data_IF_235457451198
#
_entry.id   IF_235457451198
#
_cell.length_a   1.000
_cell.length_b   1.000
_cell.length_c   1.000
_cell.angle_alpha   90.00
_cell.angle_beta   90.00
_cell.angle_gamma   90.00
#
_symmetry.space_group_name_H-M   'P 1'
#
loop_
_entity.id
_entity.type
_entity.pdbx_description
1 polymer ?
#
# COMPACT_ATOMS: atom_id res chain seq x y z
N UNK A 1 -22.35 -1.20 9.18
CA UNK A 1 -20.79 -0.81 9.98
C UNK A 1 -20.98 -2.39 10.70
N UNK A 2 -19.75 -3.40 10.20
CA UNK A 2 -19.32 -4.47 11.07
C UNK A 2 -18.63 -4.20 11.97
N UNK A 3 -18.55 -5.11 13.64
CA UNK A 3 -17.98 -5.20 14.33
C UNK A 3 -16.77 -6.19 14.91
N UNK A 4 -15.86 -6.48 14.98
CA UNK A 4 -15.22 -7.82 15.69
C UNK A 4 -14.56 -7.09 16.62
N UNK A 5 -14.14 -8.32 17.49
CA UNK A 5 -13.58 -8.18 18.99
C UNK A 5 -12.23 -8.67 18.25
N UNK A 6 -11.18 -8.30 18.94
CA UNK A 6 -9.93 -8.12 17.70
C UNK A 6 -9.02 -7.45 18.72
N UNK A 7 -8.85 -8.08 20.06
CA UNK A 7 -7.82 -7.89 20.98
C UNK A 7 -6.21 -7.79 20.45
N UNK A 8 -5.97 -8.48 19.40
CA UNK A 8 -4.81 -8.99 18.66
C UNK A 8 -4.60 -8.32 17.39
N UNK A 9 -3.32 -7.78 16.87
CA UNK A 9 -3.45 -7.78 15.41
C UNK A 9 -3.75 -9.23 14.74
N UNK A 10 -4.82 -8.54 13.64
CA UNK A 10 -5.09 -9.27 12.35
C UNK A 10 -4.35 -9.56 11.44
N UNK A 11 -4.75 -10.62 10.09
CA UNK A 11 -4.90 -10.42 8.88
C UNK A 11 -5.91 -10.03 8.39
N UNK A 12 -6.00 -8.65 7.61
CA UNK A 12 -7.04 -8.27 6.49
C UNK A 12 -6.69 -8.44 5.01
N UNK A 13 -7.23 -9.63 4.65
CA UNK A 13 -7.52 -9.60 3.13
C UNK A 13 -8.44 -9.38 2.62
N UNK A 14 -8.53 -8.30 1.19
CA UNK A 14 -8.98 -7.60 0.83
C UNK A 14 -9.18 -8.29 -0.85
N UNK A 15 -10.55 -8.06 -1.35
CA UNK A 15 -10.09 -8.42 -2.80
C UNK A 15 -11.14 -7.36 -3.23
N UNK A 16 -10.92 -5.91 -3.86
CA UNK A 16 -12.30 -5.25 -3.85
C UNK A 16 -11.54 -4.70 -5.91
N UNK A 17 -12.63 -4.35 -6.24
CA UNK A 17 -12.82 -4.59 -8.21
C UNK A 17 -12.18 -2.84 -8.25
N UNK A 18 -13.29 -2.21 -7.11
CA UNK A 18 -12.41 -0.50 -7.67
C UNK A 18 -13.83 0.15 -7.02
N UNK A 19 -12.99 1.39 -6.46
CA UNK A 19 -13.62 2.53 -5.50
C UNK A 19 -12.48 3.01 -4.56
N UNK A 20 -12.61 2.96 -3.52
CA UNK A 20 -11.54 3.09 -2.05
C UNK A 20 -11.38 2.51 -1.06
N UNK A 21 -9.87 2.07 -1.19
CA UNK A 21 -9.92 1.06 0.31
C UNK A 21 -9.36 2.36 1.24
N UNK A 22 -9.50 2.41 2.67
CA UNK A 22 -8.97 3.08 3.84
C UNK A 22 -8.68 2.13 4.74
N UNK A 23 -7.65 1.92 5.10
CA UNK A 23 -6.85 1.28 6.27
C UNK A 23 -6.88 2.09 7.61
N UNK A 24 -7.54 1.97 8.61
CA UNK A 24 -7.04 2.78 9.70
C UNK A 24 -6.21 2.04 10.57
N UNK A 25 -5.32 2.10 10.93
CA UNK A 25 -4.16 0.97 12.35
C UNK A 25 -3.98 1.95 13.56
N UNK A 26 -4.34 1.50 14.60
CA UNK A 26 -4.86 2.67 15.43
C UNK A 26 -4.91 1.22 16.81
N UNK A 27 -3.82 2.36 18.11
CA UNK A 27 -3.95 1.23 19.60
C UNK A 27 -5.59 1.16 19.70
N UNK A 28 -6.14 0.22 19.65
CA UNK A 28 -7.55 -0.17 19.74
C UNK A 28 -7.50 -2.04 19.50
N UNK A 29 -8.75 -2.73 20.84
CA UNK A 29 -9.26 -4.21 20.56
C UNK A 29 -10.10 -4.34 19.60
N UNK A 30 -10.76 -3.71 18.77
CA UNK A 30 -11.40 -4.00 17.83
C UNK A 30 -11.15 -3.75 16.78
N UNK A 31 -12.14 -4.50 15.83
CA UNK A 31 -11.82 -4.02 14.33
C UNK A 31 -13.13 -3.58 14.23
N UNK A 32 -13.60 -2.87 13.14
CA UNK A 32 -14.85 -2.25 12.22
C UNK A 32 -14.78 -2.38 10.95
N UNK A 33 -15.23 -2.48 10.04
CA UNK A 33 -15.58 -2.47 8.54
C UNK A 33 -17.00 -1.59 8.05
N UNK A 34 -16.93 -0.55 7.84
CA UNK A 34 -17.94 -0.11 6.36
C UNK A 34 -17.62 -0.07 5.42
N UNK A 35 -18.12 -0.67 4.62
CA UNK A 35 -18.69 -0.83 3.24
C UNK A 35 -20.01 0.11 2.62
N UNK A 36 -19.95 1.35 2.24
CA UNK A 36 -20.81 2.00 1.12
C UNK A 36 -20.56 1.77 -0.82
N UNK A 37 -21.56 1.94 -0.73
CA UNK A 37 -21.36 2.30 -2.34
C UNK A 37 -20.72 4.26 -2.30
N UNK A 38 -19.65 3.91 -3.47
CA UNK A 38 -19.28 5.14 -4.19
C UNK A 38 -19.73 6.08 -4.55
N UNK A 39 -20.60 5.87 -5.17
CA UNK A 39 -22.14 6.76 -5.32
C UNK A 39 -23.98 6.31 -4.91
N UNK A 40 -24.22 6.70 -3.67
CA UNK A 40 -25.61 6.33 -3.41
C UNK A 40 -26.57 6.50 -4.77
N UNK A 41 -26.24 7.08 -5.54
CA UNK A 41 -27.69 7.22 -6.57
C UNK A 41 -27.16 6.89 -7.48
N UNK A 42 -26.01 5.68 -7.64
CA UNK A 42 -25.96 4.70 -8.72
C UNK A 42 -26.15 3.20 -8.15
N UNK A 43 -27.46 2.55 -8.89
CA UNK A 43 -27.66 1.70 -8.92
C UNK A 43 -26.69 0.37 -8.80
N UNK A 44 -25.80 0.86 -9.48
CA UNK A 44 -24.48 -0.31 -10.05
C UNK A 44 -23.25 -0.24 -8.93
N UNK A 45 -23.38 0.97 -7.83
CA UNK A 45 -22.20 0.91 -7.11
C UNK A 45 -22.96 0.39 -5.66
N UNK A 46 -24.64 0.75 -5.44
CA UNK A 46 -24.99 0.37 -4.48
C UNK A 46 -25.54 -1.30 -4.90
N UNK A 47 -25.58 -2.17 -6.03
CA UNK A 47 -25.71 -3.83 -5.91
C UNK A 47 -24.46 -3.89 -5.68
N UNK A 48 -23.29 -3.50 -5.62
CA UNK A 48 -22.04 -4.08 -5.71
C UNK A 48 -21.60 -4.17 -4.08
N UNK A 49 -22.00 -2.74 -3.21
CA UNK A 49 -21.85 -2.54 -2.08
C UNK A 49 -22.05 -3.59 -1.09
N UNK A 50 -23.73 -3.81 -2.13
CA UNK A 50 -24.78 -5.02 -0.96
C UNK A 50 -24.24 -6.50 -1.89
N UNK A 51 -23.17 -6.71 -2.40
CA UNK A 51 -22.73 -7.80 -2.59
C UNK A 51 -20.95 -8.18 -2.06
N UNK A 52 -20.85 -6.91 -1.30
CA UNK A 52 -19.17 -7.30 -0.81
C UNK A 52 -19.78 -8.61 0.56
N UNK A 53 -18.86 -9.03 1.04
CA UNK A 53 -19.08 -10.02 1.88
C UNK A 53 -17.77 -9.67 2.43
N UNK A 54 -18.48 -9.81 4.51
CA UNK A 54 -17.06 -9.52 4.93
C UNK A 54 -17.31 -10.84 6.21
N UNK A 55 -16.28 -11.00 6.23
CA UNK A 55 -16.22 -12.94 7.18
C UNK A 55 -14.99 -12.42 7.69
N UNK A 56 -15.04 -12.88 9.25
CA UNK A 56 -13.58 -12.94 10.26
C UNK A 56 -13.61 -14.23 10.90
N UNK A 57 -12.48 -14.55 11.00
CA UNK A 57 -12.40 -15.96 11.51
C UNK A 57 -10.86 -16.14 12.08
N UNK A 58 -10.81 -16.64 12.58
CA UNK A 58 -9.21 -17.84 13.10
C UNK A 58 -8.11 -16.32 12.71
N UNK A 59 -8.59 -14.96 13.26
CA UNK A 59 -7.86 -13.75 13.17
C UNK A 59 -7.34 -13.12 12.14
N UNK A 60 -8.01 -13.83 10.87
CA UNK A 60 -8.04 -13.60 9.63
C UNK A 60 -9.93 -12.57 9.17
N UNK A 61 -9.76 -11.37 8.79
CA UNK A 61 -10.45 -10.31 7.92
C UNK A 61 -10.54 -10.47 6.12
N UNK A 62 -11.16 -11.02 5.97
CA UNK A 62 -11.81 -11.39 4.82
C UNK A 62 -12.61 -10.34 3.93
N UNK A 63 -12.77 -9.70 3.43
CA UNK A 63 -13.49 -8.86 2.49
C UNK A 63 -13.06 -8.56 0.79
N UNK A 64 -14.45 -9.46 0.22
CA UNK A 64 -14.66 -9.75 -1.12
C UNK A 64 -15.60 -9.35 -1.44
N UNK A 65 -16.11 -9.50 -3.01
CA UNK A 65 -17.19 -9.90 -3.78
C UNK A 65 -17.72 -11.27 -3.81
N UNK A 66 -19.30 -11.18 -3.64
CA UNK A 66 -19.75 -12.20 -3.34
C UNK A 66 -19.16 -13.18 -4.46
N UNK A 67 -18.70 -14.60 -4.79
CA UNK A 67 -18.37 -15.11 -5.90
C UNK A 67 -19.94 -15.42 -7.02
N UNK A 68 -20.64 -15.06 -5.88
CA UNK A 68 -22.16 -15.23 -6.47
C UNK A 68 -22.73 -14.79 -7.87
N UNK A 69 -22.23 -15.56 -9.00
CA UNK A 69 -23.27 -15.21 -10.41
C UNK A 69 -22.93 -13.82 -11.26
N UNK A 70 -21.80 -13.89 -12.09
CA UNK A 70 -21.92 -13.38 -13.71
C UNK A 70 -20.74 -11.97 -13.20
N UNK A 71 -19.42 -12.64 -12.99
CA UNK A 71 -18.21 -11.63 -13.25
C UNK A 71 -18.00 -11.48 -14.70
N UNK A 72 -19.16 -12.28 -15.67
CA UNK A 72 -19.03 -12.30 -16.91
C UNK A 72 -19.83 -10.89 -17.54
N UNK A 73 -20.56 -10.15 -16.96
CA UNK A 73 -21.07 -9.37 -17.82
C UNK A 73 -21.92 -7.84 -17.01
N UNK A 74 -20.76 -7.07 -16.85
CA UNK A 74 -21.50 -5.68 -16.54
C UNK A 74 -20.31 -4.56 -16.11
N UNK A 75 -20.66 -3.95 -16.06
CA UNK A 75 -19.26 -2.05 -15.48
C UNK A 75 -19.28 -2.65 -14.16
N UNK A 76 -18.60 -3.14 -13.40
CA UNK A 76 -18.03 -3.20 -12.15
C UNK A 76 -18.24 -1.88 -11.02
N UNK A 77 -19.29 -2.09 -10.46
CA UNK A 77 -19.81 -0.26 -9.53
C UNK A 77 -18.68 -0.32 -8.55
N UNK A 78 -18.24 0.58 -8.13
CA UNK A 78 -17.73 1.14 -7.24
C UNK A 78 -17.88 1.22 -6.03
N UNK A 79 -17.33 0.61 -4.85
CA UNK A 79 -17.21 0.75 -3.11
C UNK A 79 -16.13 1.44 -2.66
N UNK A 80 -16.31 1.98 -1.46
CA UNK A 80 -15.91 2.73 -0.66
C UNK A 80 -16.04 1.82 0.38
N UNK A 81 -14.65 0.95 1.08
CA UNK A 81 -14.17 0.29 1.95
C UNK A 81 -13.22 0.96 3.20
N UNK A 82 -13.97 1.13 4.34
CA UNK A 82 -13.01 1.35 5.45
C UNK A 82 -13.03 0.37 6.56
N UNK A 83 -11.79 0.15 6.45
CA UNK A 83 -11.07 -0.84 7.78
C UNK A 83 -10.87 0.17 9.05
N UNK A 84 -10.72 -0.33 10.14
CA UNK A 84 -10.57 0.65 11.17
C UNK A 84 -10.16 -1.04 12.26
N UNK A 85 -8.82 -1.39 12.43
CA UNK A 85 -8.24 -2.03 12.86
C UNK A 85 -6.54 -2.09 13.63
N UNK A 86 -6.67 -3.48 14.97
CA UNK A 86 -5.32 -2.77 15.60
C UNK A 86 -3.99 -2.67 15.02
N UNK A 87 -3.09 -1.54 15.43
CA UNK A 87 -1.65 -1.49 15.27
C UNK A 87 -1.20 -2.80 15.03
N UNK A 88 0.15 -2.73 14.22
CA UNK A 88 0.15 -3.96 13.58
C UNK A 88 -0.06 -4.82 12.96
N UNK A 89 -1.20 -4.78 12.63
CA UNK A 89 -2.07 -5.51 11.71
C UNK A 89 -1.37 -5.71 10.53
N UNK A 90 -1.34 -7.12 9.48
CA UNK A 90 -1.28 -7.43 8.37
C UNK A 90 -2.22 -7.20 7.35
N UNK A 91 -2.09 -6.70 6.22
CA UNK A 91 -2.68 -6.19 5.12
C UNK A 91 -2.43 -7.03 3.81
N UNK A 92 -3.34 -7.95 3.46
CA UNK A 92 -3.10 -8.14 1.87
C UNK A 92 -4.06 -7.47 0.90
N UNK A 93 -3.86 -6.82 0.00
CA UNK A 93 -5.07 -6.15 -1.12
C UNK A 93 -4.87 -6.73 -2.33
N UNK A 94 -5.61 -6.77 -3.12
CA UNK A 94 -6.31 -6.45 -4.47
C UNK A 94 -6.91 -5.47 -4.60
N UNK A 95 -6.77 -4.62 -5.66
CA UNK A 95 -7.32 -3.72 -5.88
C UNK A 95 -7.23 -2.85 -7.25
N UNK A 96 -8.06 -3.38 -8.12
CA UNK A 96 -8.21 -3.45 -9.72
C UNK A 96 -7.98 -2.15 -10.29
N UNK A 97 -8.72 -1.04 -9.42
CA UNK A 97 -9.16 0.41 -9.76
C UNK A 97 -9.30 1.21 -8.61
N UNK A 98 -8.56 1.14 -7.41
CA UNK A 98 -8.92 1.87 -6.15
C UNK A 98 -7.90 2.31 -5.83
N UNK A 99 -8.25 3.69 -4.78
CA UNK A 99 -7.18 4.49 -4.32
C UNK A 99 -7.14 3.51 -2.71
N UNK A 100 -6.08 3.40 -2.69
CA UNK A 100 -5.43 2.89 -1.64
C UNK A 100 -5.02 3.17 -0.03
N UNK A 101 -5.38 3.93 0.57
CA UNK A 101 -4.75 4.63 1.92
C UNK A 101 -4.89 3.69 3.34
N UNK A 102 -3.20 3.44 3.75
CA UNK A 102 -3.37 3.08 5.13
C UNK A 102 -2.45 4.06 5.91
N UNK A 103 -3.60 4.33 6.94
CA UNK A 103 -3.34 4.99 7.78
C UNK A 103 -3.29 4.98 9.18
N UNK A 104 -1.75 5.52 10.07
CA UNK A 104 -1.21 4.65 11.35
C UNK A 104 -0.01 3.51 10.76
N UNK A 105 -0.04 2.69 12.52
CA UNK A 105 0.95 1.63 11.71
C UNK A 105 0.55 0.55 11.38
N UNK A 106 0.65 0.07 10.39
CA UNK A 106 0.14 -1.45 9.77
C UNK A 106 1.87 -1.83 9.81
N UNK A 107 1.19 -3.85 10.06
CA UNK A 107 2.46 -4.26 10.11
C UNK A 107 3.18 -4.82 8.03
N UNK A 108 2.71 -5.91 8.22
CA UNK A 108 3.49 -5.93 6.88
C UNK A 108 2.18 -6.05 5.52
N UNK A 109 2.19 -4.95 4.33
CA UNK A 109 1.65 -4.51 3.58
C UNK A 109 1.64 -5.26 2.13
N UNK A 110 0.63 -6.50 1.47
CA UNK A 110 1.24 -6.72 0.50
C UNK A 110 -0.67 -6.07 -0.50
N UNK A 111 0.31 -5.37 -1.96
CA UNK A 111 -1.22 -5.03 -2.50
C UNK A 111 -0.95 -5.47 -4.03
N UNK A 112 -1.37 -5.69 -4.67
CA UNK A 112 -1.73 -5.60 -5.85
C UNK A 112 -2.82 -4.80 -7.01
N UNK A 113 -2.36 -3.62 -7.34
CA UNK A 113 -2.83 -2.33 -8.00
C UNK A 113 -3.09 -2.40 -8.99
N UNK A 114 -4.37 -2.00 -10.12
CA UNK A 114 -3.74 -2.03 -11.21
C UNK A 114 -3.80 -0.56 -11.63
N UNK A 115 -4.62 0.32 -11.10
CA UNK A 115 -5.22 2.27 -11.05
C UNK A 115 -5.25 2.64 -9.67
N UNK A 116 -4.94 3.38 -9.91
CA UNK A 116 -4.91 4.49 -8.24
C UNK A 116 -3.82 5.02 -7.42
N UNK A 117 -3.77 5.29 -6.55
CA UNK A 117 -2.95 6.30 -5.79
C UNK A 117 -2.81 5.13 -4.58
N UNK A 118 -1.29 5.05 -3.87
CA UNK A 118 -1.23 4.20 -2.91
C UNK A 118 -0.30 5.19 -1.98
N UNK A 119 -1.18 5.03 -0.68
CA UNK A 119 -0.43 6.08 0.62
C UNK A 119 -0.70 5.32 1.88
N UNK A 120 0.80 5.38 2.52
CA UNK A 120 0.49 4.43 3.67
C UNK A 120 1.35 5.94 4.27
N UNK A 121 1.08 5.67 5.34
CA UNK A 121 1.21 6.40 6.69
C UNK A 121 2.75 5.58 7.37
N UNK A 122 2.62 4.48 7.58
CA UNK A 122 3.52 3.57 8.46
C UNK A 122 3.31 2.24 8.06
N UNK A 123 4.60 1.81 7.98
CA UNK A 123 4.16 0.29 7.59
C UNK A 123 5.47 -0.52 7.98
N UNK A 124 5.30 -1.81 8.58
CA UNK A 124 6.37 -2.52 9.15
C UNK A 124 7.54 -2.94 8.08
N UNK A 125 6.87 -3.34 7.05
CA UNK A 125 6.80 -4.09 5.76
C UNK A 125 6.22 -3.96 4.41
N UNK A 126 6.40 -3.89 3.23
CA UNK A 126 5.30 -3.22 1.89
C UNK A 126 6.08 -3.93 1.01
N UNK A 127 5.38 -4.66 0.88
CA UNK A 127 5.30 -5.31 -0.79
C UNK A 127 3.93 -5.02 -1.82
N UNK A 128 4.50 -3.57 -3.01
CA UNK A 128 3.65 -3.47 -3.83
C UNK A 128 3.58 -3.96 -5.17
N UNK A 129 2.72 -4.00 -5.93
CA UNK A 129 2.55 -4.59 -7.14
C UNK A 129 1.64 -3.15 -8.04
N UNK A 130 1.67 -2.15 -8.75
CA UNK A 130 1.37 -1.09 -9.01
C UNK A 130 1.45 -1.19 -10.54
N UNK A 131 0.45 -0.98 -11.38
CA UNK A 131 0.33 -0.71 -12.96
C UNK A 131 0.22 0.30 -13.28
N UNK A 132 -0.33 1.47 -12.58
CA UNK A 132 -0.85 2.68 -12.94
C UNK A 132 -0.93 3.58 -11.58
N UNK A 133 -0.33 4.71 -11.29
CA UNK A 133 -0.26 4.75 -10.06
C UNK A 133 0.82 5.82 -9.04
N UNK A 134 0.82 6.72 -8.24
CA UNK A 134 1.58 6.86 -7.70
C UNK A 134 1.63 6.24 -6.35
N UNK A 135 2.77 5.84 -5.50
CA UNK A 135 2.76 5.12 -4.47
C UNK A 135 3.82 6.24 -3.29
N UNK A 136 3.12 6.55 -2.60
CA UNK A 136 3.49 7.14 -1.29
C UNK A 136 4.01 6.61 0.39
N UNK A 137 5.25 6.30 0.70
CA UNK A 137 5.18 5.51 2.10
C UNK A 137 5.57 6.69 2.80
N UNK A 138 5.05 6.91 3.72
CA UNK A 138 5.59 8.05 4.81
C UNK A 138 6.98 7.61 5.71
N UNK A 139 6.65 6.50 6.82
CA UNK A 139 7.80 5.61 7.74
C UNK A 139 7.52 4.32 6.78
N UNK A 140 8.60 3.78 6.88
CA UNK A 140 8.98 2.67 6.54
C UNK A 140 10.07 1.71 7.65
N UNK A 141 9.55 0.77 8.57
CA UNK A 141 10.78 0.18 9.30
C UNK A 141 11.57 -0.91 9.22
N UNK A 142 11.15 -1.42 7.95
CA UNK A 142 11.39 -2.72 7.75
C UNK A 142 11.45 -2.72 6.01
N UNK A 143 12.09 -3.98 5.52
CA UNK A 143 12.13 -4.30 3.72
C UNK A 143 11.13 -3.77 3.45
N UNK A 144 11.09 -3.22 1.96
CA UNK A 144 9.88 -3.36 0.80
C UNK A 144 10.40 -3.66 -0.19
N UNK A 145 9.66 -4.34 -1.13
CA UNK A 145 9.47 -4.58 -2.81
C UNK A 145 8.27 -3.75 -3.56
N UNK A 146 8.79 -2.49 -4.26
CA UNK A 146 7.93 -1.74 -4.65
C UNK A 146 8.11 -2.24 -5.91
N UNK A 147 7.14 -1.91 -6.81
CA UNK A 147 7.27 -2.31 -8.40
C UNK A 147 5.62 -1.60 -8.85
N UNK A 148 6.16 -0.52 -9.60
CA UNK A 148 5.37 0.37 -10.66
C UNK A 148 5.55 0.50 -11.83
N UNK A 149 4.55 -0.15 -12.58
CA UNK A 149 4.78 0.30 -14.19
C UNK A 149 4.94 1.52 -15.15
N UNK A 150 4.06 2.24 -14.37
CA UNK A 150 3.08 3.85 -14.51
C UNK A 150 3.12 4.67 -13.51
N UNK A 151 4.14 5.50 -12.79
CA UNK A 151 4.65 6.51 -11.62
C UNK A 151 5.05 6.51 -10.65
N UNK A 152 5.34 7.26 -9.89
CA UNK A 152 6.29 7.61 -8.82
C UNK A 152 6.06 7.13 -7.71
N UNK A 153 7.47 6.60 -7.17
CA UNK A 153 7.62 5.79 -5.96
C UNK A 153 8.59 7.02 -4.74
N UNK A 154 7.43 7.65 -4.24
CA UNK A 154 8.44 8.71 -2.79
C UNK A 154 8.13 7.32 -1.76
N UNK A 155 9.28 7.38 -1.18
CA UNK A 155 9.74 6.76 0.74
C UNK A 155 10.03 8.24 0.90
N UNK A 156 9.19 8.82 1.74
CA UNK A 156 10.01 9.82 2.94
C UNK A 156 10.17 10.00 3.97
N UNK A 157 10.57 8.38 4.61
CA UNK A 157 11.40 8.20 5.63
C UNK A 157 11.77 6.56 5.42
N UNK A 158 12.56 6.22 5.54
CA UNK A 158 13.06 4.60 5.58
C UNK A 158 14.49 4.77 6.86
N UNK A 159 13.66 3.69 7.07
CA UNK A 159 14.47 3.29 9.14
C UNK A 159 15.85 2.47 8.63
N UNK A 160 15.25 0.95 8.17
CA UNK A 160 16.39 -0.27 8.24
C UNK A 160 15.84 -1.06 6.76
N UNK A 161 16.44 -1.60 6.42
CA UNK A 161 16.74 -3.08 5.68
C UNK A 161 16.73 -2.61 4.31
N UNK A 162 16.24 -3.90 3.12
CA UNK A 162 16.37 -3.67 1.55
C UNK A 162 15.53 -3.06 0.98
N UNK A 163 14.87 -1.95 0.25
CA UNK A 163 14.63 -1.74 -0.42
C UNK A 163 14.56 -1.75 -2.36
N UNK A 164 13.92 -2.49 -2.54
CA UNK A 164 13.84 -2.60 -4.33
C UNK A 164 12.46 -2.15 -4.99
N UNK A 165 12.79 -0.90 -5.21
CA UNK A 165 12.52 0.44 -6.14
C UNK A 165 12.34 0.04 -7.10
N UNK A 166 11.18 -0.22 -8.39
CA UNK A 166 11.23 -0.65 -9.61
C UNK A 166 9.82 0.14 -10.26
N UNK A 167 10.45 1.03 -11.25
CA UNK A 167 9.46 2.02 -11.70
C UNK A 167 9.64 1.70 -12.99
N UNK A 168 9.08 2.01 -13.99
CA UNK A 168 9.24 1.99 -15.62
C UNK A 168 9.00 3.27 -15.80
N UNK A 169 7.97 4.12 -15.49
CA UNK A 169 7.69 5.76 -16.22
C UNK A 169 7.32 6.30 -14.51
N UNK A 170 8.24 7.06 -14.33
CA UNK A 170 8.47 7.62 -13.30
C UNK A 170 9.80 8.10 -12.93
N UNK A 171 9.64 8.80 -11.15
CA UNK A 171 10.65 9.73 -10.64
C UNK A 171 10.53 8.19 -9.45
N UNK A 172 11.80 8.19 -8.49
CA UNK A 172 12.01 7.57 -7.73
C UNK A 172 12.69 8.44 -6.27
N UNK A 173 11.89 8.94 -5.34
CA UNK A 173 12.32 9.78 -4.27
C UNK A 173 12.81 8.55 -2.93
N UNK A 174 13.67 8.61 -2.04
CA UNK A 174 13.93 7.74 -0.86
C UNK A 174 15.02 8.77 0.46
N UNK A 175 13.89 8.88 1.51
CA UNK A 175 14.82 9.92 2.31
C UNK A 175 15.09 8.51 3.32
N UNK A 176 16.13 8.88 3.39
CA UNK A 176 16.83 7.77 4.71
C UNK A 176 16.52 8.39 6.27
N UNK A 177 16.25 7.65 7.05
CA UNK A 177 15.92 8.29 8.60
C UNK A 177 17.62 8.86 8.91
N UNK A 178 17.24 9.97 10.17
CA UNK A 178 18.43 10.44 10.46
C UNK A 178 19.37 9.41 11.33
N UNK A 179 20.82 9.59 11.30
CA UNK A 179 21.47 8.66 11.63
C UNK A 179 21.41 7.27 10.86
N UNK A 180 20.77 7.40 9.84
CA UNK A 180 20.63 5.56 9.46
C UNK A 180 21.89 5.78 8.25
N UNK A 181 23.57 4.28 8.23
CA UNK A 181 23.90 4.56 7.55
C UNK A 181 23.08 4.13 5.97
N UNK A 182 23.30 4.55 4.86
CA UNK A 182 22.74 3.86 3.61
C UNK A 182 23.51 4.02 2.43
N UNK A 183 23.00 2.81 1.46
CA UNK A 183 23.59 2.70 0.19
C UNK A 183 22.78 2.83 -1.02
N UNK A 184 22.98 3.05 -1.99
CA UNK A 184 22.43 3.56 -2.75
C UNK A 184 22.98 2.69 -4.03
N UNK A 185 22.11 1.76 -4.61
CA UNK A 185 22.56 1.29 -5.90
C UNK A 185 21.64 1.45 -7.52
N UNK A 186 21.53 2.54 -8.24
CA UNK A 186 20.99 3.18 -8.73
C UNK A 186 20.89 2.96 -10.41
N UNK A 187 19.98 2.82 -10.94
CA UNK A 187 19.91 2.69 -12.52
C UNK A 187 18.72 3.75 -12.92
N UNK A 188 19.04 4.40 -13.94
CA UNK A 188 18.23 5.02 -14.89
C UNK A 188 18.59 4.96 -16.45
N UNK A 189 17.49 4.77 -16.90
CA UNK A 189 17.73 4.58 -18.56
C UNK A 189 17.95 6.07 -19.06
N UNK A 190 16.44 6.93 -18.98
CA UNK A 190 16.55 8.51 -19.11
C UNK A 190 16.47 9.27 -17.98
N UNK A 191 17.22 9.74 -17.04
CA UNK A 191 17.11 10.71 -16.17
C UNK A 191 18.37 10.95 -15.66
N UNK A 192 18.01 11.33 -14.36
CA UNK A 192 19.61 12.03 -13.54
C UNK A 192 19.42 11.31 -12.03
N UNK A 193 20.56 10.87 -11.77
CA UNK A 193 20.23 9.89 -10.03
C UNK A 193 20.96 11.54 -9.31
N UNK A 194 20.12 11.77 -8.17
CA UNK A 194 21.21 12.42 -7.37
C UNK A 194 20.85 12.19 -6.02
N UNK A 195 22.15 11.64 -5.56
CA UNK A 195 22.26 11.04 -4.30
C UNK A 195 23.05 11.96 -3.52
N UNK A 196 22.50 12.47 -2.10
CA UNK A 196 22.80 12.91 -1.10
C UNK A 196 22.41 12.39 0.46
N UNK A 197 22.98 10.76 0.24
CA UNK A 197 22.60 9.71 1.46
C UNK A 197 23.93 10.07 1.76
N UNK A 198 23.70 9.98 3.39
CA UNK A 198 25.26 9.76 4.63
C UNK A 198 25.22 8.20 4.51
N UNK A 199 26.88 8.22 4.41
CA UNK A 199 27.45 6.74 5.07
C UNK A 199 28.39 6.77 5.61
N UNK A 200 28.33 5.82 7.38
CA UNK A 200 29.30 5.93 8.10
C UNK A 200 29.77 4.88 8.22
N UNK A 201 31.14 4.78 8.57
CA UNK A 201 32.19 3.63 8.26
C UNK A 201 31.25 2.91 8.56
N UNK A 202 31.06 1.43 8.02
CA UNK A 202 29.94 0.18 8.94
C UNK A 202 29.23 -0.59 8.11
N UNK A 203 28.62 -1.49 8.25
CA UNK A 203 27.70 -1.96 6.83
C UNK A 203 26.39 -0.80 7.26
N UNK A 204 25.89 -0.54 5.85
CA UNK A 204 24.97 -0.02 5.74
C UNK A 204 23.77 -0.62 6.27
N UNK A 205 22.90 0.09 7.12
CA UNK A 205 21.68 -0.42 7.69
C UNK A 205 20.18 -0.49 6.94
N UNK A 206 20.77 0.34 5.76
CA UNK A 206 19.68 0.26 4.83
C UNK A 206 20.41 0.16 3.55
N UNK A 207 19.98 -0.31 2.85
CA UNK A 207 20.44 -0.76 1.03
C UNK A 207 18.97 -0.32 0.52
N UNK A 208 19.27 0.50 -0.79
CA UNK A 208 18.58 0.90 -1.51
C UNK A 208 18.90 0.55 -3.07
N UNK A 209 18.08 -0.28 -3.89
CA UNK A 209 18.11 -0.38 -5.07
C UNK A 209 17.02 0.21 -5.51
N UNK A 210 17.59 0.81 -6.65
CA UNK A 210 16.00 1.65 -7.10
C UNK A 210 16.17 1.87 -8.57
N UNK A 211 15.38 1.29 -9.90
CA UNK A 211 15.41 1.24 -11.17
C UNK A 211 14.73 2.20 -11.67
N UNK A 212 14.66 2.88 -12.45
CA UNK A 212 13.46 3.35 -13.52
C UNK A 212 14.09 3.24 -15.10
N UNK A 213 13.40 3.14 -15.52
CA UNK A 213 13.41 3.35 -17.23
C UNK A 213 13.55 4.41 -17.66
N UNK A 214 12.48 5.49 -17.21
CA UNK A 214 12.18 7.05 -17.59
C UNK A 214 12.31 7.96 -16.16
N UNK A 215 12.67 8.30 -16.20
CA UNK A 215 12.56 9.23 -14.60
C UNK A 215 14.06 9.65 -13.88
N UNK A 216 14.29 10.67 -12.85
CA UNK A 216 14.87 10.56 -12.16
C UNK A 216 15.07 9.73 -10.79
N UNK A 217 16.09 9.50 -10.28
CA UNK A 217 16.24 8.52 -8.77
C UNK A 217 16.39 10.30 -8.10
N UNK A 218 16.05 10.56 -6.68
CA UNK A 218 16.67 11.18 -5.58
C UNK A 218 16.58 10.28 -4.62
N UNK A 219 17.37 10.13 -3.88
CA UNK A 219 17.80 9.83 -2.29
C UNK A 219 18.75 10.69 -1.51
N UNK A 220 17.97 10.97 -0.39
CA UNK A 220 18.63 11.75 0.27
C UNK A 220 18.71 11.54 1.76
N UNK A 221 19.98 11.62 2.85
CA UNK A 221 19.44 11.74 3.95
C UNK A 221 18.57 13.06 4.95
N UNK A 222 17.75 12.42 5.88
CA UNK A 222 17.23 13.63 6.63
C UNK A 222 18.08 14.25 7.76
#
# INVERSE_FOLDING_TARGET
MQKFATPAPIAAVLDIPAGRVQLIAADRADTTVEVRPADPAKSRDVKVAEQIEVVHGDGVLRIAASAAKNQYFGPSGSVEVTVQLPAGSRVEAKAAGVEFRGVGRLGDVTLEGAHGPVKIDEAASVRLTVSAGDVTVGRLAGPAEISVQKGGIDIAEALSGDLVLRTRMGDVSVAAAAGVSASLDAGTGYGRIHNALRNTAGAAGLTVHATTDHGDITARSL
#
